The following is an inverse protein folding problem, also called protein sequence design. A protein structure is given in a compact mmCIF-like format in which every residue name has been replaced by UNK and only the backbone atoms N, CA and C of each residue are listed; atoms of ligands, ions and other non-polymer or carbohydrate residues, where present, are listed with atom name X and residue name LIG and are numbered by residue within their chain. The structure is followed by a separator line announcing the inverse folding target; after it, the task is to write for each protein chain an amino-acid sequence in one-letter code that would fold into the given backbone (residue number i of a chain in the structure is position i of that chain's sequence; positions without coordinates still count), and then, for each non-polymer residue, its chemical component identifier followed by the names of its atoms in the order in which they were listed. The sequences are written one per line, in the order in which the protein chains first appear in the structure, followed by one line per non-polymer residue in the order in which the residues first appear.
data_IF_971178915788
#
_entry.id   IF_971178915788
#
_cell.length_a   1.000
_cell.length_b   1.000
_cell.length_c   1.000
_cell.angle_alpha   90.00
_cell.angle_beta   90.00
_cell.angle_gamma   90.00
#
_symmetry.space_group_name_H-M   'P 1'
#
loop_
_entity.id
_entity.type
_entity.pdbx_description
1 polymer ?
#
# COMPACT_ATOMS: atom_id res chain seq x y z
N UNK A 1 -15.27 0.70 -1.42
CA UNK A 1 -13.95 -0.69 -1.21
C UNK A 1 -13.05 -0.26 -1.81
N UNK A 2 -12.93 -0.27 -3.22
CA UNK A 2 -11.50 -0.24 -3.79
C UNK A 2 -10.84 1.45 -3.92
N UNK A 3 -12.10 2.19 -4.05
CA UNK A 3 -11.46 3.56 -3.39
C UNK A 3 -11.08 4.22 -2.21
N UNK A 4 -11.91 3.07 -1.26
CA UNK A 4 -11.36 3.62 -0.08
C UNK A 4 -9.97 3.08 0.40
N UNK A 5 -9.66 1.53 -0.44
CA UNK A 5 -8.65 1.26 -0.15
C UNK A 5 -7.43 2.54 -0.33
N UNK A 6 -7.46 2.90 -1.93
CA UNK A 6 -6.69 3.75 -2.50
C UNK A 6 -6.70 5.27 -1.59
N UNK A 7 -7.83 5.56 -0.97
CA UNK A 7 -7.38 6.66 -0.57
C UNK A 7 -6.99 6.35 1.09
N UNK A 8 -7.15 5.31 1.60
CA UNK A 8 -6.53 5.15 2.61
C UNK A 8 -5.01 4.65 2.80
N UNK A 9 -4.33 4.13 1.74
CA UNK A 9 -2.86 3.82 1.03
C UNK A 9 -2.11 5.43 1.54
N UNK A 10 -2.34 6.16 0.77
CA UNK A 10 -2.00 7.60 0.53
C UNK A 10 -1.99 8.26 1.42
N UNK A 11 -3.50 8.44 2.48
CA UNK A 11 -3.66 9.18 3.49
C UNK A 11 -2.82 8.87 4.81
N UNK A 12 -2.93 7.12 5.12
CA UNK A 12 -1.93 6.70 6.34
C UNK A 12 -0.64 6.59 5.56
N UNK A 13 -0.08 6.81 4.34
CA UNK A 13 1.42 6.94 4.20
C UNK A 13 2.15 8.37 4.21
N UNK A 14 1.05 9.05 3.55
CA UNK A 14 1.31 10.63 3.87
C UNK A 14 1.50 11.31 5.36
N UNK A 15 0.25 10.32 6.38
CA UNK A 15 0.71 11.02 7.77
C UNK A 15 1.80 10.37 8.50
N UNK A 16 2.39 9.11 8.17
CA UNK A 16 3.95 8.43 8.43
C UNK A 16 4.54 9.49 8.22
N UNK A 17 4.53 10.00 7.10
CA UNK A 17 5.52 11.08 6.60
C UNK A 17 7.05 10.84 5.67
N UNK A 18 7.72 11.14 4.88
CA UNK A 18 8.30 10.60 3.76
C UNK A 18 9.66 9.55 4.26
N UNK A 19 10.08 9.65 5.17
CA UNK A 19 11.09 8.40 5.89
C UNK A 19 10.55 7.34 6.33
N UNK A 20 9.37 7.16 6.46
CA UNK A 20 8.52 6.05 7.08
C UNK A 20 7.89 5.75 5.87
N UNK A 21 7.28 4.32 6.24
CA UNK A 21 6.34 3.21 5.26
C UNK A 21 5.32 2.59 6.32
N UNK A 22 4.23 2.29 5.48
CA UNK A 22 3.36 1.71 5.68
C UNK A 22 3.02 0.06 5.17
N UNK A 23 2.36 -0.81 5.75
CA UNK A 23 1.89 -1.89 4.63
C UNK A 23 0.44 -2.32 4.19
N UNK A 24 0.39 -3.17 3.40
CA UNK A 24 -0.74 -2.74 2.80
C UNK A 24 -2.34 -3.66 4.00
N UNK A 25 -1.75 -4.11 5.12
CA UNK A 25 -3.07 -4.48 6.20
C UNK A 25 -3.06 -3.13 7.27
N UNK A 26 -2.15 -2.22 6.70
CA UNK A 26 -2.46 -1.11 7.72
C UNK A 26 -3.97 -0.65 7.11
N UNK A 27 -3.78 -0.39 5.67
CA UNK A 27 -5.43 0.26 4.93
C UNK A 27 -5.95 -0.49 4.72
N UNK A 28 -6.08 -1.75 4.76
CA UNK A 28 -7.06 -2.89 4.46
C UNK A 28 -7.57 -3.27 6.46
N UNK A 29 -6.79 -2.64 7.50
CA UNK A 29 -7.67 -2.85 8.60
C UNK A 29 -8.35 -1.36 8.95
N UNK A 30 -7.99 0.09 8.10
CA UNK A 30 -8.34 1.19 8.27
C UNK A 30 -10.19 1.31 7.97
N UNK A 31 -9.96 0.70 6.70
CA UNK A 31 -10.89 0.30 5.77
C UNK A 31 -12.01 -0.94 6.23
N UNK A 32 -11.43 -2.02 6.49
CA UNK A 32 -12.07 -3.55 6.79
C UNK A 32 -12.53 -3.65 8.09
N UNK A 33 -12.22 -2.92 9.38
CA UNK A 33 -12.26 -3.57 10.32
C UNK A 33 -11.98 -4.37 10.74
N UNK A 34 -12.76 -5.42 11.33
CA UNK A 34 -12.67 -6.85 11.61
C UNK A 34 -12.50 -8.12 10.24
N UNK A 35 -12.87 -7.43 9.72
CA UNK A 35 -12.66 -7.97 8.13
C UNK A 35 -11.75 -7.93 6.69
N UNK A 36 -11.06 -7.24 7.75
CA UNK A 36 -9.85 -7.08 7.01
C UNK A 36 -8.97 -7.51 6.00
N UNK A 37 -8.81 -9.01 6.19
CA UNK A 37 -8.23 -9.77 6.02
C UNK A 37 -8.63 -10.45 4.34
N UNK A 38 -10.13 -10.37 4.33
CA UNK A 38 -10.73 -10.24 3.13
C UNK A 38 -10.70 -9.34 2.08
N UNK A 39 -9.66 -7.85 2.15
CA UNK A 39 -9.45 -7.07 1.95
C UNK A 39 -7.57 -6.96 1.33
N UNK A 40 -6.80 -8.08 1.66
CA UNK A 40 -5.40 -7.75 1.58
C UNK A 40 -5.11 -8.03 0.38
N UNK A 41 -5.85 -8.79 -0.67
CA UNK A 41 -5.09 -8.79 -2.42
C UNK A 41 -5.84 -7.28 -3.24
N UNK A 42 -6.96 -7.03 -2.40
CA UNK A 42 -7.76 -5.25 -3.30
C UNK A 42 -6.11 -4.19 -2.55
N UNK A 43 -6.06 -4.87 -1.20
CA UNK A 43 -5.00 -3.43 -1.17
C UNK A 43 -3.59 -3.95 -1.50
N UNK A 44 -2.94 -5.06 -1.79
CA UNK A 44 -2.05 -4.74 -2.50
C UNK A 44 -2.02 -4.71 -4.26
N UNK A 45 -3.28 -4.56 -4.54
CA UNK A 45 -3.41 -4.07 -6.23
C UNK A 45 -4.04 -2.99 -5.75
N UNK A 46 -4.31 -2.23 -5.03
CA UNK A 46 -4.34 -0.48 -4.68
C UNK A 46 -3.05 -0.05 -4.66
N UNK A 47 -1.88 -0.76 -3.84
CA UNK A 47 -0.64 -0.13 -3.88
C UNK A 47 -0.02 -0.64 -5.40
N UNK A 48 -0.09 -1.61 -6.34
CA UNK A 48 0.40 -1.38 -7.43
C UNK A 48 -0.23 -0.42 -8.07
N UNK A 49 -0.88 0.28 -8.37
CA UNK A 49 -1.96 0.74 -9.08
C UNK A 49 -1.51 2.39 -8.73
N UNK A 50 -0.87 2.44 -7.53
CA UNK A 50 -0.94 3.71 -6.73
C UNK A 50 0.66 3.87 -7.00
N UNK A 51 1.42 2.80 -7.24
CA UNK A 51 2.90 2.67 -7.65
C UNK A 51 3.23 3.25 -9.16
N UNK A 52 2.26 2.41 -10.00
CA UNK A 52 2.15 2.82 -11.58
C UNK A 52 2.18 4.32 -11.84
N UNK A 53 1.17 4.75 -10.84
CA UNK A 53 0.62 6.41 -10.93
C UNK A 53 1.90 6.70 -10.51
N UNK A 54 2.85 6.83 -9.86
CA UNK A 54 4.16 7.51 -9.17
C UNK A 54 3.68 7.70 -8.04
N UNK A 55 2.91 7.77 -7.43
CA UNK A 55 2.00 8.24 -6.04
C UNK A 55 2.58 7.97 -4.78
N UNK A 56 3.04 6.26 -4.51
CA UNK A 56 3.58 5.71 -3.77
C UNK A 56 4.83 4.79 -4.66
N UNK A 57 6.15 4.51 -3.78
CA UNK A 57 7.13 3.48 -3.75
C UNK A 57 6.78 1.98 -3.03
N UNK A 58 6.71 1.42 -3.29
CA UNK A 58 6.40 -0.36 -3.09
C UNK A 58 7.95 -0.79 -2.91
N UNK A 59 8.18 -1.31 -1.55
CA UNK A 59 9.42 -2.21 -1.48
C UNK A 59 9.32 -3.18 -0.54
N UNK A 60 10.54 -4.24 -0.64
CA UNK A 60 10.66 -5.29 -0.33
C UNK A 60 12.28 -5.39 0.59
N UNK A 61 12.42 -5.68 1.87
CA UNK A 61 13.64 -5.57 2.39
C UNK A 61 14.99 -4.55 1.68
N UNK A 62 14.42 -3.37 1.70
CA UNK A 62 14.83 -1.82 1.36
C UNK A 62 15.03 -1.63 0.16
N UNK A 63 14.56 -2.74 -0.43
CA UNK A 63 14.69 -2.46 -2.00
C UNK A 63 13.38 -2.12 -3.14
N UNK A 64 13.04 -1.34 -3.51
CA UNK A 64 12.42 -0.86 -4.08
C UNK A 64 11.69 -2.33 -5.62
N UNK A 65 10.19 -2.16 -5.36
CA UNK A 65 9.91 -3.09 -6.68
C UNK A 65 9.12 -2.80 -7.39
N UNK A 66 9.18 -3.82 -8.34
CA UNK A 66 8.36 -2.81 -9.94
C UNK A 66 7.04 -3.54 -9.71
N UNK A 67 6.08 -2.63 -10.10
CA UNK A 67 4.42 -2.67 -9.83
C UNK A 67 3.93 -3.96 -10.81
N UNK A 68 4.15 -4.08 -11.62
CA UNK A 68 4.21 -5.18 -12.50
C UNK A 68 4.70 -6.48 -12.69
N UNK A 69 5.81 -6.64 -12.52
CA UNK A 69 6.57 -7.67 -11.83
C UNK A 69 5.66 -8.81 -10.46
N UNK A 70 5.64 -9.86 -10.35
CA UNK A 70 5.43 -11.14 -9.42
C UNK A 70 6.40 -10.89 -8.00
N UNK A 71 5.41 -10.61 -6.93
CA UNK A 71 6.44 -10.21 -5.73
C UNK A 71 5.61 -10.97 -4.63
N UNK A 72 5.97 -11.73 -3.89
CA UNK A 72 5.24 -12.79 -2.44
C UNK A 72 5.77 -12.14 -1.09
N UNK A 73 5.02 -11.73 -0.18
CA UNK A 73 5.34 -12.25 1.17
C UNK A 73 5.46 -9.89 1.52
N UNK A 74 5.91 -10.13 2.72
CA UNK A 74 5.86 -8.39 2.93
C UNK A 74 6.08 -7.68 2.16
N UNK A 75 5.44 -6.08 2.01
CA UNK A 75 6.26 -5.66 1.68
C UNK A 75 5.75 -4.09 2.18
N UNK A 76 6.27 -2.69 2.03
CA UNK A 76 6.28 -1.41 2.50
C UNK A 76 5.93 -0.43 1.55
N UNK A 77 5.20 0.04 2.06
CA UNK A 77 4.57 1.28 0.88
C UNK A 77 5.07 2.83 1.62
N UNK A 78 5.34 4.08 0.64
CA UNK A 78 5.65 4.98 0.94
C UNK A 78 4.84 6.14 -0.27
N UNK A 79 4.55 7.56 0.70
CA UNK A 79 3.74 8.03 -0.43
C UNK A 79 5.58 8.41 -1.38
N UNK A 80 5.16 9.48 -2.33
CA UNK A 80 6.05 9.57 -3.19
C UNK A 80 6.21 11.30 -3.07
N UNK A 81 6.99 12.54 -2.65
CA UNK A 81 6.99 13.68 -3.03
C UNK A 81 6.28 14.64 -3.59
#
# INVERSE_FOLDING_TARGET
MNQDLRAAILRLARERGPEKTICPSDAARAVGGPQWRDLMDDAREQARELARHGEVEISQKGVTLDPDEPWRGPIRIRATP
#
